data_IF_888477683509
#
_entry.id   IF_888477683509
#
_cell.length_a   1.000
_cell.length_b   1.000
_cell.length_c   1.000
_cell.angle_alpha   90.00
_cell.angle_beta   90.00
_cell.angle_gamma   90.00
#
_symmetry.space_group_name_H-M   'P 1'
#
loop_
_entity.id
_entity.type
_entity.pdbx_description
1 polymer ?
#
# COMPACT_ATOMS: atom_id res chain seq x y z
N UNK A 1 -10.31 11.97 -20.17
CA UNK A 1 -8.87 12.08 -20.95
C UNK A 1 -7.73 12.26 -20.10
N UNK A 2 -7.37 12.06 -19.57
CA UNK A 2 -6.17 11.69 -18.42
C UNK A 2 -5.12 10.91 -18.36
N UNK A 3 -4.21 10.55 -19.45
CA UNK A 3 -3.25 9.58 -19.58
C UNK A 3 -2.31 9.42 -18.15
N UNK A 4 -2.04 8.45 -17.58
CA UNK A 4 -1.17 8.36 -16.47
C UNK A 4 -0.15 7.27 -17.14
N UNK A 5 0.95 8.09 -17.76
CA UNK A 5 2.40 7.28 -18.11
C UNK A 5 3.39 7.30 -17.15
N UNK A 6 3.57 6.05 -16.72
CA UNK A 6 5.30 5.44 -16.11
C UNK A 6 6.03 6.01 -17.05
N UNK A 7 7.11 6.37 -16.65
CA UNK A 7 8.68 6.67 -17.57
C UNK A 7 9.23 5.51 -16.98
N UNK A 8 10.22 5.13 -18.13
CA UNK A 8 11.97 4.39 -17.46
C UNK A 8 12.84 5.43 -17.71
N UNK A 9 13.96 5.66 -16.27
CA UNK A 9 15.04 6.58 -16.10
C UNK A 9 16.16 6.75 -17.26
N UNK A 10 15.55 6.61 -18.53
CA UNK A 10 16.73 6.98 -19.66
C UNK A 10 16.03 7.26 -20.98
N UNK A 11 15.02 8.46 -20.79
CA UNK A 11 14.28 9.05 -22.01
C UNK A 11 14.14 10.73 -21.41
N UNK A 12 14.45 11.17 -21.09
CA UNK A 12 14.28 12.97 -21.07
C UNK A 12 15.05 14.04 -21.56
N UNK A 13 16.16 13.57 -22.24
CA UNK A 13 16.90 14.66 -23.26
C UNK A 13 16.03 15.35 -24.60
N UNK A 14 15.97 16.49 -24.28
CA UNK A 14 15.33 17.47 -25.58
C UNK A 14 14.17 17.48 -26.12
N UNK A 15 13.38 18.27 -24.98
CA UNK A 15 12.33 19.21 -25.74
C UNK A 15 12.11 20.77 -24.80
N UNK A 16 12.39 21.98 -25.13
CA UNK A 16 12.16 22.88 -24.39
C UNK A 16 10.59 23.72 -24.98
N UNK A 17 10.14 24.09 -23.99
CA UNK A 17 9.39 24.80 -24.55
C UNK A 17 9.38 26.16 -23.50
N UNK A 18 9.03 27.57 -24.73
CA UNK A 18 9.18 28.63 -23.73
C UNK A 18 8.38 29.08 -22.88
N UNK A 19 8.74 30.10 -21.99
CA UNK A 19 8.23 31.06 -20.75
C UNK A 19 7.32 31.87 -20.90
N UNK A 20 6.13 32.11 -20.58
CA UNK A 20 5.07 33.24 -20.77
C UNK A 20 5.58 34.30 -19.93
N UNK A 21 5.39 35.44 -20.63
CA UNK A 21 5.39 36.80 -19.80
C UNK A 21 4.60 37.36 -18.73
N UNK A 22 5.17 38.39 -17.96
CA UNK A 22 4.11 38.62 -16.83
C UNK A 22 2.95 39.61 -17.43
N UNK A 23 1.78 39.74 -16.83
CA UNK A 23 1.05 40.49 -17.11
C UNK A 23 0.14 40.89 -15.25
N UNK A 24 0.47 42.10 -15.46
CA UNK A 24 0.16 43.02 -13.91
C UNK A 24 -1.52 42.67 -14.39
N UNK A 25 -1.87 42.07 -12.95
CA UNK A 25 -3.46 42.92 -12.68
C UNK A 25 -3.44 43.07 -11.03
N UNK A 26 -3.85 43.89 -10.60
CA UNK A 26 -3.86 44.60 -9.35
C UNK A 26 -5.29 43.57 -8.30
N UNK A 27 -4.93 43.34 -6.72
CA UNK A 27 -5.70 42.58 -5.85
C UNK A 27 -6.64 43.74 -5.38
N UNK A 28 -7.94 43.51 -5.71
CA UNK A 28 -8.89 44.31 -4.62
C UNK A 28 -9.26 43.31 -3.90
N UNK A 29 -9.38 42.47 -2.44
CA UNK A 29 -9.93 42.03 -1.62
C UNK A 29 -11.42 42.41 -1.35
N UNK A 30 -12.58 41.93 -1.71
CA UNK A 30 -13.86 41.99 -1.80
C UNK A 30 -13.98 40.10 -0.60
N UNK A 31 -14.30 40.80 0.77
CA UNK A 31 -14.95 39.16 1.77
C UNK A 31 -15.89 39.68 1.86
N UNK A 32 -16.41 38.55 0.79
CA UNK A 32 -18.18 37.77 1.01
C UNK A 32 -17.96 36.17 1.20
N UNK A 33 -18.00 35.74 2.28
CA UNK A 33 -18.01 34.19 2.55
C UNK A 33 -19.78 33.93 2.56
N UNK A 34 -19.80 33.15 1.41
CA UNK A 34 -21.18 32.34 0.90
C UNK A 34 -20.98 30.88 1.28
N UNK A 35 -21.04 30.60 2.28
CA UNK A 35 -21.47 28.84 2.38
C UNK A 35 -21.94 28.45 1.11
N UNK A 36 -21.59 28.00 0.29
CA UNK A 36 -22.33 26.77 -0.58
C UNK A 36 -22.51 25.65 0.49
N UNK A 37 -23.70 25.28 0.06
CA UNK A 37 -24.59 23.67 0.94
C UNK A 37 -23.89 23.02 0.28
N UNK A 38 -23.19 21.93 1.22
CA UNK A 38 -23.32 20.23 1.28
C UNK A 38 -24.02 19.99 -0.14
N UNK A 39 -23.77 20.16 -1.50
CA UNK A 39 -24.36 18.93 -2.50
C UNK A 39 -24.23 17.46 -1.86
N UNK A 40 -25.07 17.18 -1.36
CA UNK A 40 -25.03 15.13 -1.15
C UNK A 40 -25.61 14.76 -2.70
N UNK A 41 -24.52 14.34 -3.25
CA UNK A 41 -24.91 14.03 -4.29
C UNK A 41 -25.54 12.55 -4.15
N UNK A 42 -26.64 12.60 -4.83
CA UNK A 42 -27.48 10.98 -4.46
C UNK A 42 -26.56 9.97 -4.75
N UNK A 43 -26.86 8.77 -3.80
CA UNK A 43 -25.93 7.60 -4.60
C UNK A 43 -26.71 7.25 -5.78
N UNK A 44 -25.74 7.03 -6.42
CA UNK A 44 -25.62 6.77 -7.67
C UNK A 44 -26.16 5.33 -7.76
N UNK A 45 -27.40 4.65 -8.15
CA UNK A 45 -27.83 3.10 -8.02
C UNK A 45 -26.74 2.30 -8.94
N UNK A 46 -26.04 1.61 -7.99
CA UNK A 46 -25.05 0.85 -8.75
C UNK A 46 -25.71 -0.43 -9.72
N UNK A 47 -26.05 0.40 -10.54
CA UNK A 47 -26.57 -0.91 -11.42
C UNK A 47 -25.85 -2.54 -11.43
N UNK A 48 -26.39 -3.31 -11.34
CA UNK A 48 -26.48 -4.76 -10.91
C UNK A 48 -25.99 -5.03 -12.70
N UNK A 49 -25.79 -4.37 -12.85
CA UNK A 49 -25.55 -5.30 -14.66
C UNK A 49 -24.08 -4.34 -14.86
N UNK A 50 -23.07 -3.76 -13.61
CA UNK A 50 -21.60 -3.66 -13.85
C UNK A 50 -21.19 -5.34 -14.19
N UNK A 51 -20.72 -5.06 -15.58
CA UNK A 51 -19.48 -6.52 -15.63
C UNK A 51 -18.61 -6.29 -15.11
N UNK A 52 -18.42 -6.95 -14.59
CA UNK A 52 -16.96 -6.95 -13.59
C UNK A 52 -15.69 -6.42 -14.36
N UNK A 53 -15.60 -5.12 -13.89
CA UNK A 53 -13.88 -4.33 -14.86
C UNK A 53 -13.32 -5.14 -14.93
N UNK A 54 -12.03 -6.09 -15.08
CA UNK A 54 -11.13 -6.43 -15.25
C UNK A 54 -9.73 -5.26 -14.70
N UNK A 55 -9.91 -5.13 -13.85
CA UNK A 55 -8.46 -4.57 -13.63
C UNK A 55 -7.05 -4.78 -14.00
N UNK A 56 -6.58 -3.68 -14.67
CA UNK A 56 -5.52 -4.07 -15.88
C UNK A 56 -4.41 -4.49 -14.92
N UNK A 57 -3.17 -5.40 -14.70
CA UNK A 57 -2.13 -5.69 -14.33
C UNK A 57 -0.86 -4.83 -14.17
N UNK A 58 -0.19 -4.76 -14.13
CA UNK A 58 1.10 -3.86 -14.24
C UNK A 58 2.03 -4.29 -15.19
N UNK A 59 2.19 -3.36 -15.94
CA UNK A 59 3.24 -3.63 -16.79
C UNK A 59 4.73 -4.55 -16.79
N UNK A 60 5.00 -4.66 -15.43
CA UNK A 60 6.18 -5.09 -14.84
C UNK A 60 6.42 -6.68 -15.46
N UNK A 61 7.08 -7.65 -16.20
CA UNK A 61 7.16 -8.66 -16.41
C UNK A 61 7.37 -9.47 -15.74
N UNK A 62 7.81 -9.74 -14.72
CA UNK A 62 8.34 -10.30 -13.88
C UNK A 62 7.49 -10.61 -12.64
N UNK A 63 6.30 -9.67 -12.44
CA UNK A 63 5.23 -9.87 -11.09
C UNK A 63 4.25 -8.65 -11.72
N UNK A 64 3.03 -9.52 -12.27
CA UNK A 64 1.98 -8.76 -12.48
C UNK A 64 1.11 -8.81 -10.69
N UNK A 65 1.16 -7.26 -10.56
CA UNK A 65 0.48 -6.94 -9.62
C UNK A 65 -1.14 -6.08 -10.26
N UNK A 66 -2.02 -6.25 -9.55
CA UNK A 66 -3.13 -5.68 -10.19
C UNK A 66 -2.96 -4.17 -9.48
N UNK A 67 -3.24 -3.06 -10.75
CA UNK A 67 -3.12 -1.94 -10.61
C UNK A 67 -3.84 -1.04 -9.37
N UNK A 68 -4.79 -1.61 -9.02
CA UNK A 68 -5.74 -0.94 -7.68
C UNK A 68 -6.03 -2.32 -7.09
N UNK A 69 -6.11 -1.72 -5.79
CA UNK A 69 -6.62 -2.75 -4.47
C UNK A 69 -6.87 -1.59 -3.49
N UNK A 70 -7.73 -2.54 -2.95
CA UNK A 70 -8.58 -2.27 -1.83
C UNK A 70 -7.46 -1.89 -0.34
N UNK A 71 -7.28 -1.02 0.13
CA UNK A 71 -7.04 -1.01 1.35
C UNK A 71 -7.54 -1.02 2.89
N UNK A 72 -7.25 -1.98 3.45
CA UNK A 72 -8.35 -2.52 5.37
C UNK A 72 -8.11 -1.49 6.08
N UNK A 73 -7.48 -0.62 5.74
CA UNK A 73 -6.80 0.40 6.96
C UNK A 73 -8.18 1.31 7.41
N UNK A 74 -8.48 1.11 9.15
CA UNK A 74 -9.61 1.97 9.59
C UNK A 74 -10.48 1.42 9.25
N UNK A 75 -11.05 0.35 8.44
CA UNK A 75 -12.23 0.15 8.54
C UNK A 75 -12.69 -0.31 9.95
N UNK A 76 -13.98 -0.13 10.20
CA UNK A 76 -15.09 -0.57 11.49
C UNK A 76 -15.10 -1.99 11.78
N UNK A 77 -14.48 -2.35 12.78
CA UNK A 77 -15.00 -3.86 13.11
C UNK A 77 -16.62 -4.09 12.50
N UNK A 78 -16.93 -5.36 11.82
CA UNK A 78 -17.92 -5.86 11.10
C UNK A 78 -18.44 -5.09 9.30
N UNK A 79 -17.28 -4.57 9.03
CA UNK A 79 -17.59 -3.76 7.84
C UNK A 79 -17.33 -3.97 7.06
N UNK A 80 -15.53 -4.88 7.29
CA UNK A 80 -14.48 -5.34 6.36
C UNK A 80 -14.71 -6.25 5.69
N UNK A 81 -15.12 -7.02 6.40
CA UNK A 81 -15.89 -8.68 5.29
C UNK A 81 -16.76 -8.29 4.45
N UNK A 82 -18.00 -7.75 4.38
CA UNK A 82 -18.49 -6.88 3.61
C UNK A 82 -17.93 -6.32 2.30
N UNK A 83 -17.19 -4.99 2.98
CA UNK A 83 -16.53 -4.46 2.11
C UNK A 83 -15.59 -5.29 1.41
N UNK A 84 -14.73 -6.02 1.47
CA UNK A 84 -13.85 -7.09 0.72
C UNK A 84 -14.83 -7.76 -0.04
N UNK A 85 -15.73 -8.54 0.28
CA UNK A 85 -16.47 -9.57 -0.81
C UNK A 85 -17.37 -8.26 -1.78
N UNK A 86 -17.38 -7.13 -1.54
CA UNK A 86 -18.48 -5.97 -2.79
C UNK A 86 -17.20 -5.78 -3.46
N UNK A 87 -15.93 -5.42 -2.92
CA UNK A 87 -14.72 -5.26 -4.07
C UNK A 87 -14.81 -6.39 -4.82
N UNK A 88 -14.57 -7.60 -3.88
CA UNK A 88 -14.06 -8.70 -5.15
C UNK A 88 -15.16 -8.73 -6.17
N UNK A 89 -16.52 -8.81 -5.48
CA UNK A 89 -17.71 -9.06 -6.60
C UNK A 89 -17.58 -7.34 -7.57
N UNK A 90 -17.31 -6.51 -7.30
CA UNK A 90 -17.26 -5.88 -7.96
C UNK A 90 -15.63 -5.37 -9.03
N UNK A 91 -14.94 -7.08 -8.91
CA UNK A 91 -13.84 -7.19 -10.45
C UNK A 91 -12.83 -6.74 -9.28
N UNK A 92 -12.63 -6.30 -8.13
CA UNK A 92 -11.06 -6.39 -7.26
C UNK A 92 -10.09 -7.55 -6.90
N UNK A 93 -9.23 -7.40 -7.82
CA UNK A 93 -8.19 -8.98 -7.37
C UNK A 93 -7.47 -8.42 -6.44
N UNK A 94 -7.31 -7.44 -6.00
CA UNK A 94 -6.22 -7.15 -4.35
C UNK A 94 -6.26 -6.41 -3.57
N UNK A 95 -6.10 -6.94 -2.71
CA UNK A 95 -6.74 -6.68 -1.11
C UNK A 95 -5.28 -6.38 -0.31
N UNK A 96 -4.97 -5.29 0.31
CA UNK A 96 -4.10 -4.81 1.39
C UNK A 96 -4.91 -4.98 2.47
N UNK A 97 -3.99 -5.70 3.42
CA UNK A 97 -4.36 -6.37 4.81
C UNK A 97 -3.97 -5.60 6.09
N UNK A 98 -4.52 -5.37 6.94
CA UNK A 98 -3.84 -4.63 7.94
C UNK A 98 -4.83 -5.60 9.26
N UNK A 99 -5.19 -5.05 10.71
CA UNK A 99 -5.32 -5.69 12.07
C UNK A 99 -6.75 -6.41 12.28
N UNK A 100 -7.02 -6.39 11.06
CA UNK A 100 -8.39 -6.89 10.66
C UNK A 100 -8.41 -8.38 9.66
N UNK A 101 -7.68 -8.91 9.96
CA UNK A 101 -7.03 -10.13 9.34
C UNK A 101 -8.27 -11.01 8.88
N UNK A 102 -9.24 -11.26 10.02
CA UNK A 102 -10.13 -12.43 10.70
C UNK A 102 -11.11 -12.03 9.59
N UNK A 103 -11.69 -10.81 9.84
CA UNK A 103 -12.88 -10.52 8.59
C UNK A 103 -12.47 -10.32 7.37
N UNK A 104 -11.11 -9.76 6.65
CA UNK A 104 -10.81 -9.65 5.65
C UNK A 104 -10.91 -11.25 4.95
N UNK A 105 -10.49 -12.41 5.54
CA UNK A 105 -10.42 -13.87 5.57
C UNK A 105 -11.66 -14.27 5.32
N UNK A 106 -12.71 -14.16 6.59
CA UNK A 106 -13.98 -14.26 6.26
C UNK A 106 -14.41 -13.77 4.60
N UNK A 107 -14.26 -12.59 4.37
CA UNK A 107 -14.94 -11.86 3.15
C UNK A 107 -14.04 -12.62 2.08
N UNK A 108 -12.89 -12.90 2.03
CA UNK A 108 -12.39 -13.55 0.62
C UNK A 108 -12.54 -14.89 0.83
N UNK A 109 -13.03 -15.71 1.71
CA UNK A 109 -13.35 -17.09 1.86
C UNK A 109 -14.81 -17.25 1.01
N UNK A 110 -16.06 -16.42 1.69
CA UNK A 110 -17.31 -16.18 1.46
C UNK A 110 -17.17 -15.96 -0.37
N UNK A 111 -16.26 -15.01 -0.90
CA UNK A 111 -16.48 -14.84 -2.35
C UNK A 111 -15.68 -16.15 -3.04
N UNK A 112 -14.78 -16.49 -2.79
CA UNK A 112 -14.35 -17.87 -3.44
C UNK A 112 -15.27 -18.83 -3.55
N UNK A 113 -15.94 -18.96 -2.09
CA UNK A 113 -17.33 -20.37 -2.29
C UNK A 113 -18.03 -20.01 -3.00
N UNK A 114 -18.47 -18.81 -3.41
CA UNK A 114 -19.65 -18.22 -3.86
C UNK A 114 -19.15 -18.17 -5.51
N UNK A 115 -18.29 -17.97 -5.90
CA UNK A 115 -17.41 -17.93 -7.29
C UNK A 115 -17.37 -18.97 -7.79
N UNK A 116 -16.62 -19.68 -6.83
CA UNK A 116 -15.49 -21.25 -7.78
C UNK A 116 -14.44 -20.53 -7.68
N UNK A 117 -14.24 -19.51 -7.72
CA UNK A 117 -12.63 -18.98 -8.42
C UNK A 117 -11.45 -19.23 -7.50
N UNK A 118 -10.40 -19.73 -8.01
CA UNK A 118 -9.52 -19.48 -6.65
C UNK A 118 -8.39 -18.82 -6.56
N UNK A 119 -8.01 -19.13 -5.17
CA UNK A 119 -7.09 -18.31 -4.50
C UNK A 119 -5.89 -17.56 -5.17
N UNK A 120 -5.18 -18.18 -6.00
CA UNK A 120 -4.44 -17.28 -6.99
C UNK A 120 -4.86 -16.78 -8.17
N UNK A 121 -6.31 -16.25 -8.29
CA UNK A 121 -6.38 -15.13 -8.93
C UNK A 121 -6.85 -13.98 -8.31
N UNK A 122 -6.46 -14.33 -6.87
CA UNK A 122 -6.22 -12.98 -6.57
C UNK A 122 -4.91 -12.53 -5.52
N UNK A 123 -4.40 -11.21 -5.07
CA UNK A 123 -3.20 -10.36 -4.78
C UNK A 123 -3.82 -10.49 -3.64
N UNK A 124 -2.88 -10.82 -2.49
CA UNK A 124 -3.12 -10.60 -1.04
C UNK A 124 -1.89 -10.21 -0.51
N UNK A 125 -1.91 -8.59 -0.07
CA UNK A 125 -0.65 -8.02 0.35
C UNK A 125 -0.67 -8.09 1.86
N UNK A 126 -0.11 -8.45 3.20
CA UNK A 126 0.30 -7.60 4.30
C UNK A 126 1.60 -7.51 4.92
N UNK A 127 1.50 -7.11 6.34
CA UNK A 127 2.72 -6.46 6.56
C UNK A 127 2.91 -6.60 7.89
N UNK A 128 4.45 -6.87 8.19
CA UNK A 128 4.77 -7.54 9.91
C UNK A 128 3.89 -6.86 10.94
N UNK A 129 4.17 -7.84 11.87
CA UNK A 129 3.71 -6.75 13.52
C UNK A 129 5.60 -6.84 14.06
N UNK A 130 5.53 -6.45 14.88
CA UNK A 130 7.00 -5.85 15.26
C UNK A 130 7.49 -7.35 16.30
N UNK A 131 7.00 -7.97 16.57
CA UNK A 131 7.60 -9.71 16.72
C UNK A 131 8.00 -10.28 15.62
N UNK A 132 8.85 -11.73 15.61
CA UNK A 132 9.49 -12.28 15.01
C UNK A 132 8.71 -12.91 13.29
N UNK A 133 9.56 -12.41 12.47
CA UNK A 133 8.78 -11.98 11.29
C UNK A 133 8.00 -13.09 11.31
N UNK A 134 8.63 -14.65 11.33
CA UNK A 134 8.03 -16.00 11.01
C UNK A 134 6.69 -16.27 12.11
N UNK A 135 6.96 -15.65 12.78
CA UNK A 135 5.44 -16.12 13.86
C UNK A 135 4.30 -15.28 13.84
N UNK A 136 4.59 -13.85 12.92
CA UNK A 136 3.93 -13.04 12.36
C UNK A 136 3.39 -12.66 11.53
N UNK A 137 3.93 -13.99 9.92
CA UNK A 137 3.66 -14.60 9.12
C UNK A 137 2.78 -15.73 9.73
N UNK A 138 2.92 -16.55 10.03
CA UNK A 138 2.05 -17.79 10.59
C UNK A 138 0.65 -17.16 11.06
N UNK A 139 0.81 -16.30 12.19
CA UNK A 139 -0.84 -15.72 13.10
C UNK A 139 -1.56 -15.20 11.68
N UNK A 140 -0.89 -13.77 10.50
CA UNK A 140 -1.70 -13.39 9.40
C UNK A 140 -2.24 -14.66 8.96
N UNK A 141 -1.54 -15.55 8.28
CA UNK A 141 -2.13 -17.01 7.29
C UNK A 141 -2.99 -17.44 8.29
N UNK A 142 -3.08 -17.87 9.70
CA UNK A 142 -4.18 -18.59 10.29
C UNK A 142 -4.91 -17.30 10.05
N UNK A 143 -4.99 -16.11 10.58
CA UNK A 143 -5.97 -15.12 10.83
C UNK A 143 -7.00 -14.80 9.64
N UNK A 144 -5.99 -14.39 8.17
CA UNK A 144 -6.49 -14.54 7.20
C UNK A 144 -7.03 -16.28 6.12
N UNK A 145 -6.93 -17.23 6.77
CA UNK A 145 -7.20 -18.88 6.74
C UNK A 145 -6.84 -18.85 4.82
N UNK A 146 -5.60 -18.59 4.86
CA UNK A 146 -4.81 -18.52 3.02
C UNK A 146 -3.65 -19.03 3.61
N UNK A 147 -3.27 -20.02 2.77
CA UNK A 147 -1.86 -20.46 2.85
C UNK A 147 -0.51 -19.45 2.64
N UNK A 148 -0.70 -18.82 1.92
CA UNK A 148 0.60 -17.82 1.30
C UNK A 148 -0.27 -16.72 1.36
N UNK A 149 0.63 -15.33 1.25
CA UNK A 149 0.65 -14.11 0.81
C UNK A 149 1.54 -13.83 -0.62
N UNK A 150 0.81 -13.16 -1.36
CA UNK A 150 1.25 -12.56 -2.66
C UNK A 150 2.12 -11.45 -2.28
N UNK A 151 2.29 -10.39 -1.26
CA UNK A 151 3.43 -9.87 -1.02
C UNK A 151 3.16 -9.71 0.79
N UNK A 152 4.28 -9.39 1.02
CA UNK A 152 4.88 -9.21 2.70
C UNK A 152 5.92 -7.89 2.94
N UNK A 153 4.73 -6.75 3.49
CA UNK A 153 5.87 -5.71 3.51
C UNK A 153 6.49 -5.43 4.99
N UNK A 154 7.85 -5.17 5.24
CA UNK A 154 8.33 -3.90 6.36
C UNK A 154 7.50 -3.05 6.54
N UNK A 155 6.39 -2.59 7.55
CA UNK A 155 5.71 -2.14 7.56
C UNK A 155 6.03 -0.13 8.16
N UNK A 156 6.81 -0.69 9.15
CA UNK A 156 7.44 0.35 9.04
C UNK A 156 9.16 0.58 9.29
N UNK A 157 10.09 1.36 9.28
CA UNK A 157 11.64 1.02 10.00
C UNK A 157 11.93 0.95 11.01
N UNK A 158 11.34 1.70 11.79
CA UNK A 158 11.37 1.38 13.11
C UNK A 158 11.01 0.52 14.25
N UNK A 159 12.14 -0.48 14.21
CA UNK A 159 11.40 -1.56 15.49
C UNK A 159 11.16 -1.02 16.79
N UNK A 160 9.98 -1.89 17.16
CA UNK A 160 9.45 -1.46 18.27
C UNK A 160 9.77 -2.33 19.17
N UNK A 161 9.72 -2.40 20.68
CA UNK A 161 10.16 -3.62 21.44
C UNK A 161 9.06 -4.58 21.41
N UNK A 162 9.07 -5.79 21.76
CA UNK A 162 7.97 -7.03 21.80
C UNK A 162 7.19 -6.82 22.95
N UNK A 163 6.44 -7.53 23.40
CA UNK A 163 5.83 -7.36 24.43
C UNK A 163 3.75 -7.57 23.53
N UNK A 164 3.68 -7.74 22.71
CA UNK A 164 2.41 -7.84 22.47
C UNK A 164 1.42 -6.78 21.97
N UNK A 165 1.92 -5.82 22.21
CA UNK A 165 1.51 -3.98 22.44
C UNK A 165 2.17 -3.53 20.90
N UNK A 166 1.47 -3.18 19.51
CA UNK A 166 1.60 -2.43 18.64
C UNK A 166 2.58 -1.55 18.51
N UNK A 167 2.25 -0.43 19.62
CA UNK A 167 3.31 0.56 19.79
C UNK A 167 3.15 0.46 21.42
N UNK A 168 4.08 -0.38 22.02
CA UNK A 168 4.41 -0.24 23.44
C UNK A 168 5.04 1.26 23.54
N UNK A 169 4.24 1.21 24.83
CA UNK A 169 4.95 2.89 25.51
C UNK A 169 5.67 2.59 26.78
N UNK A 170 6.61 4.04 27.40
CA UNK A 170 7.55 3.58 28.49
C UNK A 170 6.62 4.55 29.75
N UNK A 171 7.00 4.84 30.90
CA UNK A 171 6.02 5.63 31.69
C UNK A 171 5.60 7.10 31.34
N UNK A 172 6.51 7.53 30.54
CA UNK A 172 5.95 8.85 29.64
C UNK A 172 5.12 8.74 28.51
N UNK A 173 4.52 7.76 28.12
CA UNK A 173 3.67 7.25 26.81
C UNK A 173 4.36 7.68 26.00
N UNK A 174 5.52 7.50 25.42
CA UNK A 174 6.66 7.77 24.57
C UNK A 174 6.50 6.00 23.81
N UNK A 175 6.27 5.60 22.39
CA UNK A 175 6.98 4.66 21.78
C UNK A 175 8.45 4.37 21.99
N UNK A 176 8.17 2.89 22.59
CA UNK A 176 9.89 1.48 22.92
C UNK A 176 9.74 1.03 21.52
N UNK A 177 10.73 1.97 21.41
CA UNK A 177 12.14 1.23 20.35
C UNK A 177 13.11 0.40 20.17
N UNK A 178 12.83 -0.44 19.46
CA UNK A 178 13.80 -1.67 19.71
C UNK A 178 15.48 -0.79 18.80
N UNK A 179 16.33 -0.30 19.55
CA UNK A 179 17.55 -0.13 18.95
C UNK A 179 18.82 -1.29 18.94
N UNK A 180 18.61 -2.10 18.93
CA UNK A 180 19.26 -3.11 18.89
C UNK A 180 18.97 -4.33 17.44
N UNK A 181 17.85 -4.10 16.85
CA UNK A 181 17.66 -4.43 15.85
C UNK A 181 17.55 -3.67 14.43
N UNK A 182 18.65 -4.07 13.94
CA UNK A 182 18.41 -3.11 12.34
C UNK A 182 17.67 -2.97 11.26
N UNK A 183 17.71 -2.44 10.48
CA UNK A 183 16.99 -2.53 8.80
C UNK A 183 17.42 -4.11 8.25
N UNK A 184 18.44 -4.67 8.22
CA UNK A 184 19.34 -5.38 7.51
C UNK A 184 19.38 -6.91 8.38
N UNK A 185 18.76 -6.64 9.63
CA UNK A 185 18.64 -7.92 10.35
C UNK A 185 17.24 -8.55 10.43
N UNK A 186 16.34 -7.24 10.14
CA UNK A 186 14.91 -7.32 9.77
C UNK A 186 14.54 -8.21 8.66
N UNK A 187 15.41 -7.64 7.27
CA UNK A 187 15.58 -7.38 6.12
C UNK A 187 16.05 -9.68 5.93
N UNK A 188 17.13 -9.73 6.60
CA UNK A 188 17.57 -10.79 6.44
C UNK A 188 16.26 -11.88 7.03
N UNK A 189 15.52 -11.44 7.88
CA UNK A 189 14.52 -12.54 8.57
C UNK A 189 13.52 -12.50 7.21
N UNK A 190 12.67 -11.37 6.12
CA UNK A 190 12.25 -11.04 5.14
C UNK A 190 12.98 -12.04 4.23
N UNK A 191 14.30 -11.78 3.75
CA UNK A 191 14.41 -12.89 2.65
C UNK A 191 13.84 -14.50 3.14
N UNK A 192 14.37 -14.60 4.27
CA UNK A 192 14.54 -16.37 4.73
C UNK A 192 12.87 -17.00 4.66
N UNK A 193 11.88 -15.70 4.59
CA UNK A 193 10.29 -16.35 3.99
C UNK A 193 10.27 -16.29 2.85
N UNK A 194 11.15 -16.31 1.66
CA UNK A 194 10.88 -16.70 0.57
C UNK A 194 11.34 -17.71 0.62
N UNK A 195 11.90 -18.55 0.89
CA UNK A 195 12.50 -20.00 0.99
C UNK A 195 10.78 -20.85 1.64
N UNK A 196 10.08 -20.68 2.72
CA UNK A 196 9.25 -21.12 2.91
C UNK A 196 8.37 -21.55 2.23
N UNK A 197 7.99 -20.64 0.79
CA UNK A 197 7.00 -20.37 0.07
C UNK A 197 5.48 -20.03 0.33
N UNK A 198 5.65 -19.44 1.79
CA UNK A 198 3.91 -19.08 2.41
C UNK A 198 4.22 -17.31 1.84
N UNK A 199 5.44 -17.07 1.02
CA UNK A 199 5.22 -15.07 0.72
C UNK A 199 5.99 -15.07 -0.46
N UNK A 200 5.46 -15.11 -1.66
CA UNK A 200 5.82 -14.75 -2.89
C UNK A 200 6.81 -14.02 -2.89
N UNK A 201 6.56 -12.75 -2.82
CA UNK A 201 7.52 -11.09 -2.66
C UNK A 201 7.53 -10.34 -1.29
N UNK A 202 8.52 -9.65 -1.42
CA UNK A 202 8.70 -9.00 -0.16
C UNK A 202 8.91 -7.37 -0.52
N UNK A 203 8.89 -6.99 0.47
CA UNK A 203 8.90 -5.53 -0.18
C UNK A 203 8.88 -4.53 1.65
N UNK A 204 9.07 -3.32 1.04
CA UNK A 204 8.88 -2.29 2.16
C UNK A 204 7.84 -1.56 2.08
N UNK A 205 7.40 -0.71 3.61
CA UNK A 205 6.40 0.37 3.52
C UNK A 205 7.02 1.07 4.16
N UNK A 206 6.80 2.68 3.75
CA UNK A 206 7.31 3.86 4.58
C UNK A 206 9.02 3.69 5.07
N UNK A 207 9.58 3.43 4.31
CA UNK A 207 11.34 3.51 4.24
C UNK A 207 11.61 4.67 3.31
N UNK A 208 12.86 5.81 3.62
CA UNK A 208 13.08 6.81 2.86
C UNK A 208 14.25 5.92 1.96
N UNK A 209 14.97 7.28 0.94
CA UNK A 209 15.75 6.47 0.24
C UNK A 209 16.96 6.16 1.19
N UNK A 210 17.92 6.99 1.70
CA UNK A 210 18.68 7.11 2.66
C UNK A 210 18.72 5.39 3.46
N UNK A 211 17.65 4.98 3.79
CA UNK A 211 17.32 3.92 5.06
C UNK A 211 17.84 2.69 3.57
N UNK A 212 16.82 2.86 2.45
CA UNK A 212 16.49 1.86 1.56
C UNK A 212 17.90 1.49 0.87
N UNK A 213 19.08 2.68 0.49
CA UNK A 213 20.05 2.47 -0.02
C UNK A 213 21.03 1.61 1.01
N UNK A 214 21.24 2.09 2.26
CA UNK A 214 21.73 1.16 3.77
C UNK A 214 20.87 -0.13 3.39
N UNK A 215 20.24 0.04 3.48
CA UNK A 215 19.61 -1.57 3.75
C UNK A 215 20.48 -2.45 2.85
N UNK A 216 19.83 -2.22 1.14
CA UNK A 216 20.39 -2.86 -0.30
C UNK A 216 22.07 -3.44 -0.04
N UNK A 217 22.88 -2.60 0.82
CA UNK A 217 24.52 -2.86 0.44
C UNK A 217 24.01 -4.64 1.42
N UNK A 218 23.57 -4.95 1.54
CA UNK A 218 23.63 -6.47 2.57
C UNK A 218 22.78 -7.20 2.10
N UNK A 219 21.71 -6.37 1.31
CA UNK A 219 20.62 -7.51 0.67
C UNK A 219 20.91 -8.36 -0.29
N UNK A 220 20.66 -10.16 -0.11
CA UNK A 220 20.41 -10.40 -1.33
C UNK A 220 19.41 -10.54 -2.13
N UNK A 221 18.18 -10.52 -1.77
CA UNK A 221 17.07 -10.34 -2.78
C UNK A 221 16.56 -9.03 -2.49
N UNK A 222 16.41 -8.21 -3.53
CA UNK A 222 15.87 -6.48 -3.63
C UNK A 222 14.64 -6.53 -3.16
N UNK A 223 13.91 -5.48 -2.30
CA UNK A 223 12.78 -5.36 -2.43
C UNK A 223 11.78 -5.33 -3.50
N UNK A 224 10.36 -6.19 -3.60
CA UNK A 224 9.97 -6.30 -4.40
C UNK A 224 9.37 -5.25 -4.80
N UNK A 225 8.30 -4.44 -4.06
CA UNK A 225 7.92 -3.35 -3.90
C UNK A 225 7.98 -2.42 -2.79
N UNK A 226 7.50 -1.48 -2.81
CA UNK A 226 7.83 -0.06 -1.99
C UNK A 226 6.42 0.30 -1.80
N UNK A 227 5.92 0.53 -0.76
CA UNK A 227 4.18 0.98 -0.05
C UNK A 227 5.07 2.71 0.70
N UNK A 228 4.34 3.66 -0.31
CA UNK A 228 4.15 5.03 0.08
C UNK A 228 3.15 5.48 0.28
N UNK A 229 3.15 7.11 1.07
CA UNK A 229 2.37 8.21 0.61
C UNK A 229 1.96 8.66 -0.64
N UNK A 230 1.42 8.38 -1.28
CA UNK A 230 1.80 9.50 -2.48
C UNK A 230 -0.02 9.88 -2.93
N UNK A 231 -0.08 11.27 -3.23
CA UNK A 231 -1.19 11.73 -3.62
C UNK A 231 -0.80 13.21 -4.29
N UNK A 232 -1.83 14.51 -4.88
CA UNK A 232 -1.75 15.46 -5.25
C UNK A 232 -0.67 16.40 -4.39
N UNK A 233 -1.56 16.18 -2.96
CA UNK A 233 -1.13 16.96 -1.89
C UNK A 233 0.50 17.43 -1.65
N UNK A 234 1.06 15.65 -2.02
CA UNK A 234 2.25 15.29 -1.15
C UNK A 234 3.02 15.17 -2.25
N UNK A 235 3.21 15.37 -4.00
CA UNK A 235 4.06 16.07 -4.82
C UNK A 235 4.62 17.30 -4.27
N UNK A 236 5.54 17.26 -3.56
CA UNK A 236 6.75 18.48 -3.47
C UNK A 236 6.98 18.74 -5.01
N UNK A 237 6.82 19.90 -5.22
CA UNK A 237 7.66 20.18 -6.70
C UNK A 237 9.14 20.40 -6.57
N UNK A 238 9.55 18.95 -6.94
CA UNK A 238 11.13 19.27 -6.87
C UNK A 238 11.34 20.02 -7.92
N UNK A 239 11.54 21.40 -7.79
CA UNK A 239 11.75 23.23 -8.76
C UNK A 239 13.00 22.61 -8.89
N UNK A 240 13.74 22.26 -10.16
CA UNK A 240 14.55 22.30 -10.53
C UNK A 240 16.01 23.26 -9.96
N UNK A 241 16.64 22.46 -8.94
CA UNK A 241 17.88 22.74 -8.06
C UNK A 241 18.92 21.77 -7.82
N UNK A 242 18.88 20.90 -8.85
CA UNK A 242 20.23 20.31 -8.52
C UNK A 242 20.72 20.00 -9.77
N UNK A 243 21.65 21.42 -9.87
CA UNK A 243 23.04 21.10 -10.74
C UNK A 243 23.34 19.93 -10.36
N UNK A 244 24.21 19.18 -10.66
CA UNK A 244 25.32 17.70 -10.57
C UNK A 244 26.50 18.07 -11.13
#
# INVERSE_FOLDING_TARGET
MIHCRSLPLTTLLKRSFPAPSPLHHSFRLARTLHYSPFVRMPAAPVDASTKSLAIPHSKYPQKQIPILGLGTWLSKPGEVEQAVYDALKAGYTHIDVYKNENEVGNGIKKFLQETGKSRDELWITSNHRPENAPAALEKTLKDLQIDYLDLYLVHWPAAMQGGGELIPKDEHGLPLVDRGVTHNDTWRAMEALLETGKVRNIGLSNFTRAETENMLKTAVHKPDFIQIEVHPCMFVMIGSQANY
#
